data_IF_912564295348
#
_entry.id   IF_912564295348
#
_cell.length_a   1.000
_cell.length_b   1.000
_cell.length_c   1.000
_cell.angle_alpha   90.00
_cell.angle_beta   90.00
_cell.angle_gamma   90.00
#
_symmetry.space_group_name_H-M   'P 1'
#
loop_
_entity.id
_entity.type
_entity.pdbx_description
1 polymer ?
#
# COMPACT_ATOMS: atom_id res chain seq x y z
N UNK A 1 -53.58 -19.26 -46.81
CA UNK A 1 -53.17 -20.35 -46.02
C UNK A 1 -52.78 -20.04 -44.45
N UNK A 2 -53.70 -19.95 -43.45
CA UNK A 2 -53.97 -20.52 -42.52
C UNK A 2 -53.39 -20.64 -41.50
N UNK A 3 -54.13 -19.96 -40.59
CA UNK A 3 -53.93 -20.39 -38.84
C UNK A 3 -53.10 -20.81 -37.83
N UNK A 4 -52.66 -20.52 -37.06
CA UNK A 4 -53.54 -19.99 -35.45
C UNK A 4 -52.45 -19.75 -34.41
N UNK A 5 -52.37 -18.60 -33.75
CA UNK A 5 -53.19 -18.20 -32.04
C UNK A 5 -52.67 -19.12 -31.44
N UNK A 6 -51.89 -18.63 -30.34
CA UNK A 6 -52.30 -19.39 -28.87
C UNK A 6 -52.50 -18.09 -27.90
N UNK A 7 -53.54 -17.54 -27.48
CA UNK A 7 -54.09 -18.11 -26.04
C UNK A 7 -54.15 -17.65 -25.02
N UNK A 8 -54.57 -16.66 -24.53
CA UNK A 8 -54.26 -15.71 -23.28
C UNK A 8 -54.35 -16.41 -21.95
N UNK A 9 -54.02 -15.62 -21.19
CA UNK A 9 -55.13 -15.25 -19.49
C UNK A 9 -53.94 -14.04 -18.90
N UNK A 10 -55.57 -13.06 -18.41
CA UNK A 10 -55.37 -12.26 -17.35
C UNK A 10 -55.16 -12.75 -16.06
N UNK A 11 -54.62 -12.51 -15.20
CA UNK A 11 -55.17 -12.46 -13.49
C UNK A 11 -54.54 -11.48 -12.55
N UNK A 12 -55.22 -10.20 -12.35
CA UNK A 12 -55.21 -9.65 -11.26
C UNK A 12 -55.37 -9.87 -9.95
N UNK A 13 -54.64 -9.47 -9.19
CA UNK A 13 -54.35 -9.85 -7.87
C UNK A 13 -54.20 -8.60 -7.07
N UNK A 14 -55.40 -7.26 -6.95
CA UNK A 14 -54.74 -6.92 -5.57
C UNK A 14 -54.45 -7.02 -4.44
N UNK A 15 -53.50 -6.84 -3.99
CA UNK A 15 -53.70 -6.75 -2.05
C UNK A 15 -53.24 -5.24 -1.41
N UNK A 16 -54.86 -5.28 -1.01
CA UNK A 16 -54.67 -3.97 0.06
C UNK A 16 -54.76 -4.29 1.29
N UNK A 17 -53.46 -4.23 2.33
CA UNK A 17 -54.01 -4.14 3.70
C UNK A 17 -52.29 -3.47 4.37
N UNK A 18 -52.01 -2.28 4.36
CA UNK A 18 -51.55 -1.89 5.82
C UNK A 18 -50.84 -3.00 6.62
N UNK A 19 -50.02 -2.34 7.35
CA UNK A 19 -49.47 -1.92 8.65
C UNK A 19 -48.63 -0.73 9.07
N UNK A 20 -48.82 0.13 9.44
CA UNK A 20 -48.02 1.26 10.70
C UNK A 20 -46.73 1.22 10.42
N UNK A 21 -46.32 2.39 10.76
CA UNK A 21 -44.74 2.71 11.06
C UNK A 21 -43.77 3.63 10.27
N UNK A 22 -44.01 4.86 10.52
CA UNK A 22 -43.25 5.76 10.23
C UNK A 22 -41.44 5.61 10.88
N UNK A 23 -40.88 4.46 11.35
CA UNK A 23 -39.97 4.34 11.69
C UNK A 23 -38.95 5.10 11.33
N UNK A 24 -38.51 6.44 12.24
CA UNK A 24 -37.27 6.78 11.77
C UNK A 24 -35.96 5.61 11.92
N UNK A 25 -35.42 6.17 10.93
CA UNK A 25 -34.00 5.30 11.10
C UNK A 25 -32.87 6.42 11.64
N UNK A 26 -33.04 6.00 13.06
CA UNK A 26 -31.92 6.54 13.95
C UNK A 26 -30.80 6.33 13.12
N UNK A 27 -29.83 7.51 12.71
CA UNK A 27 -28.62 7.06 12.47
C UNK A 27 -28.01 6.61 13.62
N UNK A 28 -27.09 5.71 12.96
CA UNK A 28 -26.44 4.66 14.26
C UNK A 28 -24.94 5.54 14.93
N UNK A 29 -25.10 5.89 15.36
CA UNK A 29 -23.78 6.46 16.10
C UNK A 29 -22.71 6.19 15.46
N UNK A 30 -22.30 7.72 14.60
CA UNK A 30 -21.50 8.14 14.02
C UNK A 30 -19.95 7.18 14.42
N UNK A 31 -19.36 6.19 14.27
CA UNK A 31 -18.01 5.46 15.40
C UNK A 31 -17.60 6.91 14.38
N UNK A 32 -16.19 7.18 15.62
CA UNK A 32 -15.42 8.19 15.42
C UNK A 32 -14.39 7.64 14.56
N UNK A 33 -14.38 7.90 13.20
CA UNK A 33 -13.57 7.22 11.72
C UNK A 33 -11.77 7.77 12.71
N UNK A 34 -11.28 6.85 12.12
CA UNK A 34 -9.87 6.77 12.72
C UNK A 34 -9.65 8.42 12.57
N UNK A 35 -9.23 9.32 13.98
CA UNK A 35 -8.27 10.33 14.10
C UNK A 35 -6.84 10.11 13.80
N UNK A 36 -6.07 10.75 12.76
CA UNK A 36 -4.96 10.46 12.38
C UNK A 36 -3.88 11.78 12.91
N UNK A 37 -3.72 11.52 14.19
CA UNK A 37 -2.36 12.03 14.87
C UNK A 37 -1.15 13.01 13.59
N UNK A 38 -1.54 14.41 13.58
CA UNK A 38 -0.38 15.44 12.22
C UNK A 38 0.22 15.81 14.15
N UNK A 39 1.21 15.57 13.83
CA UNK A 39 2.59 16.59 14.45
C UNK A 39 1.69 16.29 16.04
N UNK A 40 1.31 15.22 16.58
CA UNK A 40 0.76 15.59 17.95
C UNK A 40 -0.33 16.31 18.34
N UNK A 41 -1.27 16.90 17.33
CA UNK A 41 -2.36 17.19 17.26
C UNK A 41 -3.46 16.23 16.69
N UNK A 42 -4.67 15.74 17.44
CA UNK A 42 -5.74 14.41 16.83
C UNK A 42 -6.43 15.84 15.79
N UNK A 43 -6.29 15.15 14.64
CA UNK A 43 -6.84 15.54 13.28
C UNK A 43 -8.41 15.00 13.58
N UNK A 44 -9.71 15.62 13.71
CA UNK A 44 -10.77 15.59 14.15
C UNK A 44 -11.43 15.68 13.09
N UNK A 45 -11.86 14.59 11.94
CA UNK A 45 -12.27 14.26 11.21
C UNK A 45 -13.96 14.69 11.25
N UNK A 46 -14.48 15.85 11.63
CA UNK A 46 -16.00 16.02 11.70
C UNK A 46 -16.78 16.30 10.32
N UNK A 47 -16.73 15.53 9.76
CA UNK A 47 -17.81 14.90 8.67
C UNK A 47 -17.35 15.00 7.29
N UNK A 48 -17.31 15.57 6.28
CA UNK A 48 -16.33 15.43 4.96
C UNK A 48 -15.54 16.02 5.01
N UNK A 49 -14.85 17.19 5.80
CA UNK A 49 -14.33 18.18 6.09
C UNK A 49 -13.49 17.89 6.83
N UNK A 50 -11.68 17.97 6.39
CA UNK A 50 -10.07 18.10 6.95
C UNK A 50 -10.29 18.88 7.62
N UNK A 51 -10.80 19.13 9.02
CA UNK A 51 -10.09 20.82 9.52
C UNK A 51 -8.54 20.50 10.46
N UNK A 52 -7.98 20.77 9.90
CA UNK A 52 -6.79 21.31 10.64
C UNK A 52 -6.31 22.68 10.96
N UNK A 53 -6.51 23.09 12.67
CA UNK A 53 -6.40 24.39 12.63
C UNK A 53 -5.45 24.95 12.10
N UNK A 54 -5.70 26.10 11.58
CA UNK A 54 -5.19 26.75 10.43
C UNK A 54 -3.91 27.69 11.03
N UNK A 55 -2.82 27.74 11.41
CA UNK A 55 -1.74 28.48 11.83
C UNK A 55 -0.69 27.80 12.31
N UNK A 56 -0.56 26.18 12.26
CA UNK A 56 0.31 25.40 13.27
C UNK A 56 1.48 25.48 11.78
N UNK A 57 2.72 26.24 11.79
CA UNK A 57 3.50 25.98 11.32
C UNK A 57 4.68 24.75 11.83
N UNK A 58 4.45 23.68 11.51
CA UNK A 58 5.38 22.70 12.23
C UNK A 58 6.47 22.50 11.34
N UNK A 59 8.09 23.00 12.01
CA UNK A 59 9.26 22.64 11.58
C UNK A 59 9.08 21.54 11.53
N UNK A 60 9.18 20.40 10.32
CA UNK A 60 9.58 19.74 10.69
C UNK A 60 10.94 19.29 10.44
N UNK A 61 12.12 18.75 11.56
CA UNK A 61 13.56 17.98 11.01
C UNK A 61 13.40 16.56 10.19
N UNK A 62 12.69 16.99 9.35
CA UNK A 62 13.32 16.03 8.13
C UNK A 62 14.28 15.63 8.20
N UNK A 63 14.75 14.34 8.90
CA UNK A 63 15.46 13.86 8.66
C UNK A 63 14.92 12.37 8.11
N UNK A 64 15.37 12.10 6.80
CA UNK A 64 14.87 11.39 5.86
C UNK A 64 14.51 9.58 6.07
N UNK A 65 14.30 9.53 7.16
CA UNK A 65 13.94 8.12 7.92
C UNK A 65 12.26 8.33 7.37
N UNK A 66 12.08 6.82 7.31
CA UNK A 66 10.37 7.13 6.68
C UNK A 66 9.55 7.04 7.44
N UNK A 67 8.40 7.16 7.72
CA UNK A 67 7.08 7.53 8.34
C UNK A 67 6.98 5.35 8.28
N UNK A 68 7.91 4.80 8.85
CA UNK A 68 7.43 3.50 9.04
C UNK A 68 6.42 2.91 10.27
N UNK A 69 5.37 2.27 10.20
CA UNK A 69 4.83 1.27 10.75
C UNK A 69 5.50 1.74 12.51
N UNK A 70 5.23 2.02 13.63
CA UNK A 70 5.99 1.84 14.56
C UNK A 70 6.55 -0.04 15.12
N UNK A 71 7.86 0.60 15.16
CA UNK A 71 8.74 -0.88 14.83
C UNK A 71 9.25 -0.82 13.47
N UNK A 72 9.28 -0.65 12.58
CA UNK A 72 9.21 -1.07 11.13
C UNK A 72 9.97 0.08 10.71
N UNK A 73 11.70 -0.21 9.53
CA UNK A 73 11.76 1.14 9.08
C UNK A 73 12.43 0.49 7.68
N UNK A 74 12.27 0.94 6.34
CA UNK A 74 12.55 0.73 5.19
C UNK A 74 14.27 1.22 4.88
N UNK A 75 14.31 0.49 4.62
CA UNK A 75 16.39 1.04 3.92
C UNK A 75 16.44 0.75 2.77
N UNK A 76 17.07 2.05 1.78
CA UNK A 76 17.07 1.53 0.20
C UNK A 76 18.45 2.20 0.09
N UNK A 77 18.77 1.67 -0.77
CA UNK A 77 20.40 1.81 -1.66
C UNK A 77 20.22 1.57 -3.01
N UNK A 78 20.54 2.62 -4.27
CA UNK A 78 20.48 2.78 -5.44
C UNK A 78 21.37 1.82 -6.31
N UNK A 79 21.01 1.51 -7.38
CA UNK A 79 22.11 0.56 -8.15
C UNK A 79 22.26 1.34 -9.37
N UNK A 80 23.14 0.95 -10.35
CA UNK A 80 23.05 1.15 -12.40
C UNK A 80 23.80 -0.04 -12.72
N UNK A 81 22.72 -0.63 -13.36
CA UNK A 81 23.76 -1.96 -14.53
C UNK A 81 23.23 -0.90 -16.07
N UNK A 82 24.22 -1.79 -16.94
CA UNK A 82 24.52 -0.87 -18.14
C UNK A 82 24.69 -2.45 -18.73
N UNK A 83 23.89 -2.47 -19.68
CA UNK A 83 24.14 -3.93 -21.15
C UNK A 83 23.40 -5.27 -20.50
N UNK A 84 22.96 -5.88 -21.13
CA UNK A 84 22.14 -7.46 -21.18
C UNK A 84 23.08 -7.83 -20.37
N UNK A 85 22.40 -8.60 -19.24
CA UNK A 85 23.46 -9.79 -18.54
C UNK A 85 24.80 -8.62 -17.24
N UNK A 86 24.56 -7.96 -17.31
CA UNK A 86 25.22 -6.88 -16.00
C UNK A 86 24.68 -7.46 -15.04
N UNK A 87 25.48 -7.84 -13.98
CA UNK A 87 24.91 -8.22 -12.70
C UNK A 87 25.34 -7.04 -11.59
N UNK A 88 24.19 -7.03 -10.32
CA UNK A 88 24.86 -5.89 -9.24
C UNK A 88 24.10 -6.78 -8.08
N UNK A 89 25.18 -6.92 -6.89
CA UNK A 89 25.10 -7.62 -6.18
C UNK A 89 24.95 -6.46 -4.50
N UNK A 90 24.11 -6.57 -3.65
CA UNK A 90 24.41 -5.30 -2.34
C UNK A 90 23.66 -6.62 -1.20
N UNK A 91 23.81 -5.99 0.00
CA UNK A 91 23.53 -6.32 1.21
C UNK A 91 23.21 -4.89 2.33
N UNK A 92 22.33 -4.84 1.73
CA UNK A 92 21.48 -3.52 2.26
C UNK A 92 21.36 -3.57 3.87
N UNK A 93 21.64 -3.00 5.21
CA UNK A 93 21.90 -3.12 6.53
C UNK A 93 20.96 -2.83 7.05
N UNK A 94 20.12 -3.34 7.75
CA UNK A 94 19.03 -2.82 8.38
C UNK A 94 19.66 -1.70 9.97
N UNK A 95 19.02 -1.23 10.47
CA UNK A 95 19.83 -0.59 11.87
C UNK A 95 19.59 -1.23 13.24
N UNK A 96 20.60 -0.98 13.63
CA UNK A 96 20.92 -1.25 15.08
C UNK A 96 19.57 -1.64 15.93
N UNK A 97 19.93 -3.26 16.85
CA UNK A 97 18.41 -3.46 17.19
C UNK A 97 17.45 -3.79 16.00
N UNK A 98 17.02 -3.94 15.02
CA UNK A 98 16.18 -4.75 14.11
C UNK A 98 16.76 -5.49 13.12
N UNK A 99 16.18 -6.16 12.63
CA UNK A 99 16.17 -7.28 11.67
C UNK A 99 15.50 -7.22 10.69
N UNK A 100 15.99 -8.01 9.56
CA UNK A 100 15.52 -7.47 7.80
C UNK A 100 14.37 -9.08 7.83
N UNK A 101 13.10 -8.48 7.68
CA UNK A 101 11.81 -9.11 7.87
C UNK A 101 11.40 -9.19 5.90
N UNK A 102 11.86 -8.38 5.40
CA UNK A 102 11.31 -8.57 3.84
C UNK A 102 12.17 -8.08 3.39
N UNK A 103 12.54 -7.38 1.75
CA UNK A 103 13.12 -6.47 0.95
C UNK A 103 12.97 -7.29 -0.34
N UNK A 104 13.78 -6.50 -1.39
CA UNK A 104 13.99 -6.77 -2.71
C UNK A 104 14.77 -5.93 -3.51
N UNK A 105 14.54 -5.74 -5.09
CA UNK A 105 15.17 -4.68 -5.67
C UNK A 105 13.93 -4.46 -6.88
N UNK A 106 13.75 -2.90 -6.91
CA UNK A 106 12.65 -2.07 -8.27
C UNK A 106 13.31 -1.57 -8.79
N UNK A 107 13.52 -1.76 -10.51
CA UNK A 107 13.88 -1.19 -11.03
C UNK A 107 13.10 0.62 -11.29
N UNK A 108 13.32 1.48 -11.89
CA UNK A 108 12.73 2.91 -11.88
C UNK A 108 12.00 3.31 -12.96
N UNK A 109 12.25 2.55 -14.12
CA UNK A 109 11.74 2.64 -15.54
C UNK A 109 10.23 1.42 -15.39
N UNK A 110 9.43 1.75 -15.49
CA UNK A 110 8.08 0.91 -15.38
C UNK A 110 7.72 0.89 -16.75
N UNK A 111 8.21 1.57 -17.88
CA UNK A 111 8.01 1.24 -19.56
C UNK A 111 8.03 0.30 -20.36
N UNK A 112 8.89 -0.51 -19.53
CA UNK A 112 9.41 -1.62 -20.10
C UNK A 112 8.95 -3.06 -19.12
N UNK A 113 8.27 -4.08 -19.15
CA UNK A 113 7.64 -4.75 -17.84
C UNK A 113 9.01 -5.52 -17.34
N UNK A 114 10.16 -6.02 -17.96
CA UNK A 114 11.67 -6.75 -17.75
C UNK A 114 13.14 -6.25 -17.86
N UNK A 115 12.98 -5.21 -16.77
CA UNK A 115 14.46 -4.48 -17.32
C UNK A 115 15.70 -5.28 -16.04
N UNK A 116 14.46 -6.22 -15.25
CA UNK A 116 15.96 -6.95 -14.13
C UNK A 116 15.02 -7.53 -13.59
N UNK A 117 16.07 -8.74 -13.84
CA UNK A 117 15.62 -10.57 -13.02
C UNK A 117 16.64 -10.67 -12.21
N UNK A 118 15.78 -10.69 -10.62
CA UNK A 118 15.79 -10.79 -9.53
C UNK A 118 16.44 -12.45 -9.12
N UNK A 119 18.40 -12.55 -9.00
CA UNK A 119 18.45 -13.82 -8.69
C UNK A 119 19.14 -14.39 -7.25
N UNK A 120 18.98 -13.18 -6.79
CA UNK A 120 18.74 -13.70 -5.16
C UNK A 120 18.22 -12.28 -4.34
N UNK A 121 17.38 -12.75 -3.10
CA UNK A 121 16.58 -12.16 -2.67
C UNK A 121 16.34 -12.48 -1.08
N UNK A 122 17.33 -12.71 0.18
CA UNK A 122 16.74 -12.77 1.35
C UNK A 122 17.51 -12.05 2.65
N UNK A 123 17.11 -12.16 3.66
CA UNK A 123 18.17 -12.10 4.84
C UNK A 123 19.59 -12.80 5.00
N UNK A 124 20.30 -12.46 5.04
CA UNK A 124 21.64 -12.65 5.52
C UNK A 124 21.68 -13.69 6.58
N UNK A 125 22.53 -14.20 6.78
CA UNK A 125 22.49 -15.72 8.13
C UNK A 125 21.94 -15.36 9.44
N UNK A 126 22.89 -13.85 9.79
CA UNK A 126 22.37 -13.32 11.13
C UNK A 126 20.92 -12.29 10.90
N UNK A 127 20.81 -11.99 10.15
CA UNK A 127 19.11 -11.39 10.05
C UNK A 127 19.66 -9.77 9.61
N UNK A 128 20.45 -9.41 10.06
CA UNK A 128 21.10 -8.23 10.53
C UNK A 128 21.16 -7.26 9.19
N UNK A 129 20.70 -7.65 7.85
CA UNK A 129 20.65 -7.13 6.55
C UNK A 129 19.73 -8.48 5.92
N UNK A 130 19.72 -7.28 4.41
CA UNK A 130 19.09 -7.99 3.32
C UNK A 130 19.82 -8.29 2.32
N UNK A 131 20.39 -9.37 1.73
CA UNK A 131 20.98 -9.56 0.53
C UNK A 131 20.10 -9.64 -0.81
N UNK A 132 20.51 -9.03 -1.71
CA UNK A 132 19.81 -8.95 -2.90
C UNK A 132 21.21 -8.98 -4.21
N UNK A 133 20.76 -10.24 -4.84
CA UNK A 133 21.16 -10.19 -6.71
C UNK A 133 20.33 -9.73 -7.42
N UNK A 134 20.47 -9.11 -8.64
CA UNK A 134 20.10 -8.46 -9.66
C UNK A 134 20.61 -8.62 -10.99
N UNK A 135 20.04 -9.11 -12.54
CA UNK A 135 20.89 -8.91 -13.40
C UNK A 135 19.92 -8.28 -14.54
N UNK A 136 20.58 -7.22 -15.16
CA UNK A 136 19.86 -6.45 -16.07
C UNK A 136 19.37 -7.33 -17.38
N UNK A 137 18.17 -7.32 -18.09
CA UNK A 137 17.96 -7.28 -19.10
C UNK A 137 17.77 -6.36 -19.96
N UNK A 138 18.49 -5.04 -20.16
CA UNK A 138 18.33 -4.00 -20.90
C UNK A 138 19.41 -3.89 -21.67
N UNK A 139 19.42 -3.50 -22.69
CA UNK A 139 21.03 -3.15 -23.75
C UNK A 139 21.38 -2.03 -23.01
N UNK A 140 20.60 -0.81 -22.31
CA UNK A 140 20.48 0.18 -22.07
C UNK A 140 21.31 0.17 -20.47
N UNK A 141 20.74 1.27 -19.70
CA UNK A 141 21.26 1.52 -18.57
C UNK A 141 20.27 1.43 -17.92
N UNK A 142 20.15 0.56 -17.32
CA UNK A 142 18.85 0.29 -16.32
C UNK A 142 19.43 0.77 -14.29
N UNK A 143 18.25 1.69 -14.07
CA UNK A 143 18.60 2.28 -13.01
C UNK A 143 17.11 1.70 -11.96
N UNK A 144 18.04 1.35 -10.11
CA UNK A 144 17.01 1.07 -9.51
C UNK A 144 17.52 0.69 -8.18
N UNK A 145 16.17 0.65 -7.04
CA UNK A 145 17.15 0.14 -5.77
C UNK A 145 16.69 -1.01 -5.41
N UNK A 146 17.76 -1.44 -4.52
CA UNK A 146 17.40 -2.33 -3.36
C UNK A 146 16.73 -1.89 -2.26
N UNK A 147 16.14 -3.00 -1.20
CA UNK A 147 15.40 -2.34 -0.41
C UNK A 147 15.13 -3.58 0.59
N UNK A 148 15.46 -2.88 1.60
CA UNK A 148 15.16 -4.05 3.55
C UNK A 148 13.99 -3.55 4.03
N UNK A 149 13.59 -4.52 4.20
CA UNK A 149 12.44 -4.12 5.74
C UNK A 149 12.89 -4.59 6.94
N UNK A 150 12.91 -3.31 7.73
CA UNK A 150 13.70 -3.92 8.89
C UNK A 150 12.83 -3.62 9.71
N UNK A 151 12.59 -4.60 11.05
CA UNK A 151 11.57 -4.50 12.25
C UNK A 151 12.35 -4.59 13.73
N UNK A 152 12.27 -4.56 14.49
CA UNK A 152 12.61 -4.45 15.81
C UNK A 152 11.91 -6.16 16.23
N UNK A 153 13.03 -6.53 17.09
CA UNK A 153 13.30 -8.42 17.23
C UNK A 153 13.17 -8.68 18.67
N UNK A 154 12.50 -7.52 19.30
CA UNK A 154 12.23 -7.53 21.41
C UNK A 154 11.09 -7.38 21.37
N UNK A 155 10.14 -7.60 21.57
CA UNK A 155 8.64 -7.24 21.64
C UNK A 155 8.38 -7.64 22.86
#
# INVERSE_FOLDING_TARGET
MTKASRIAAIMTAAAVASVIGAGSAQAAPKDPGPSVNVCGQNNSVKGNNNEVNAGVTCTVNVNSSSNGFSGYEIVNDDFSLTGVGSTESEVVPCPAGKRAVGGGASANDLEEADNIDLLTSGPVLNGTAWQVTVESLDSGTTEGQFSAICADVDA
#
